data_IF_183118041953
#
_entry.id   IF_183118041953
#
_cell.length_a   1.000
_cell.length_b   1.000
_cell.length_c   1.000
_cell.angle_alpha   90.00
_cell.angle_beta   90.00
_cell.angle_gamma   90.00
#
_symmetry.space_group_name_H-M   'P 1'
#
loop_
_entity.id
_entity.type
_entity.pdbx_description
1 polymer ?
#
# COMPACT_ATOMS: atom_id res chain seq x y z
N UNK A 1 -1.02 -12.95 -32.44
CA UNK A 1 -1.80 -12.43 -31.47
C UNK A 1 -2.35 -13.54 -30.78
N UNK A 2 -2.98 -14.33 -32.17
CA UNK A 2 -3.92 -15.85 -31.69
C UNK A 2 -2.74 -16.35 -30.75
N UNK A 3 -2.10 -16.73 -31.06
CA UNK A 3 -0.90 -17.55 -30.09
C UNK A 3 -0.85 -16.85 -28.60
N UNK A 4 -0.60 -15.88 -28.89
CA UNK A 4 -0.86 -14.92 -27.29
C UNK A 4 -1.85 -15.06 -26.26
N UNK A 5 -2.86 -15.09 -27.20
CA UNK A 5 -4.11 -15.13 -26.46
C UNK A 5 -4.81 -17.07 -26.84
N UNK A 6 -3.78 -17.72 -26.96
CA UNK A 6 -4.35 -19.07 -26.76
C UNK A 6 -5.09 -19.62 -27.28
N UNK A 7 -5.62 -18.66 -28.74
CA UNK A 7 -6.70 -18.91 -29.10
C UNK A 7 -6.49 -18.89 -30.91
N UNK A 8 -7.42 -19.86 -31.58
CA UNK A 8 -7.34 -20.86 -33.27
C UNK A 8 -6.95 -18.92 -34.22
N UNK A 9 -5.83 -19.35 -35.19
CA UNK A 9 -5.99 -18.01 -36.00
C UNK A 9 -7.07 -17.95 -36.76
N UNK A 10 -8.41 -18.20 -37.37
CA UNK A 10 -9.21 -18.23 -37.34
C UNK A 10 -10.34 -17.49 -36.39
N UNK A 11 -10.35 -17.97 -35.43
CA UNK A 11 -11.31 -17.23 -34.33
C UNK A 11 -10.38 -15.51 -34.17
N UNK A 12 -9.19 -15.27 -34.31
CA UNK A 12 -8.61 -14.25 -34.38
C UNK A 12 -9.18 -13.43 -35.85
N UNK A 13 -8.84 -13.78 -36.69
CA UNK A 13 -9.26 -13.27 -37.88
C UNK A 13 -10.85 -12.99 -37.74
N UNK A 14 -11.76 -13.61 -37.27
CA UNK A 14 -12.88 -13.74 -36.80
C UNK A 14 -13.09 -12.12 -36.28
N UNK A 15 -12.32 -12.28 -35.04
CA UNK A 15 -12.61 -10.75 -33.96
C UNK A 15 -11.84 -9.47 -35.01
N UNK A 16 -10.89 -9.57 -35.47
CA UNK A 16 -10.24 -8.37 -36.00
C UNK A 16 -11.29 -8.17 -37.84
N UNK A 17 -11.83 -8.92 -38.35
CA UNK A 17 -13.16 -8.84 -38.88
C UNK A 17 -14.18 -8.09 -38.43
N UNK A 18 -14.21 -8.14 -37.05
CA UNK A 18 -15.74 -7.71 -36.33
C UNK A 18 -17.09 -8.57 -36.76
N UNK A 19 -16.49 -9.56 -37.08
CA UNK A 19 -17.86 -10.92 -37.24
C UNK A 19 -17.91 -11.51 -35.77
N UNK A 20 -17.05 -11.72 -35.02
CA UNK A 20 -16.96 -12.42 -33.90
C UNK A 20 -16.75 -11.48 -32.47
N UNK A 21 -17.34 -11.30 -31.79
CA UNK A 21 -17.41 -10.57 -30.10
C UNK A 21 -16.72 -11.50 -29.67
N UNK A 22 -15.03 -10.87 -28.43
CA UNK A 22 -14.69 -11.90 -27.54
C UNK A 22 -15.49 -12.37 -26.50
N UNK A 23 -14.94 -14.09 -26.23
CA UNK A 23 -15.82 -14.45 -24.83
C UNK A 23 -15.08 -13.93 -23.71
N UNK A 24 -15.41 -14.17 -22.75
CA UNK A 24 -14.85 -13.37 -21.38
C UNK A 24 -13.29 -14.05 -21.09
N UNK A 25 -13.13 -15.14 -21.20
CA UNK A 25 -12.00 -15.88 -21.11
C UNK A 25 -11.27 -15.51 -22.49
N UNK A 26 -11.36 -15.00 -23.63
CA UNK A 26 -10.49 -14.40 -24.76
C UNK A 26 -9.77 -13.03 -23.89
N UNK A 27 -11.39 -12.34 -23.26
CA UNK A 27 -10.71 -10.79 -22.56
C UNK A 27 -9.95 -10.96 -21.46
N UNK A 28 -10.51 -11.85 -20.69
CA UNK A 28 -9.28 -12.43 -19.71
C UNK A 28 -7.61 -12.84 -20.08
N UNK A 29 -7.49 -12.91 -21.48
CA UNK A 29 -6.26 -13.09 -21.66
C UNK A 29 -5.53 -12.07 -22.31
N UNK A 30 -6.64 -11.18 -22.72
CA UNK A 30 -6.35 -9.58 -23.25
C UNK A 30 -5.70 -9.69 -21.78
N UNK A 31 -6.16 -9.83 -20.94
CA UNK A 31 -6.05 -8.68 -19.60
C UNK A 31 -4.46 -9.00 -18.88
N UNK A 32 -3.88 -10.50 -19.15
CA UNK A 32 -2.74 -11.27 -19.08
C UNK A 32 -1.56 -10.52 -19.69
N UNK A 33 -2.02 -10.15 -20.63
CA UNK A 33 -1.12 -9.21 -21.59
C UNK A 33 -0.79 -7.94 -21.24
N UNK A 34 -1.81 -7.16 -20.25
CA UNK A 34 -1.02 -6.20 -20.30
C UNK A 34 -2.44 -5.14 -20.79
N UNK A 35 -3.96 -5.54 -21.97
CA UNK A 35 -4.04 -5.22 -22.63
C UNK A 35 -5.77 -4.89 -22.05
N UNK A 36 -6.37 -3.68 -22.06
CA UNK A 36 -7.42 -3.33 -21.60
C UNK A 36 -8.91 -3.98 -22.40
N UNK A 37 -9.50 -5.03 -21.60
CA UNK A 37 -10.73 -5.45 -22.09
C UNK A 37 -12.19 -5.05 -22.60
N UNK A 38 -12.18 -3.82 -21.44
CA UNK A 38 -13.10 -2.82 -22.05
C UNK A 38 -12.70 -2.18 -23.01
N UNK A 39 -11.23 -1.72 -23.79
CA UNK A 39 -10.95 -1.26 -24.84
C UNK A 39 -11.54 -2.14 -25.62
N UNK A 40 -11.09 -3.30 -26.01
CA UNK A 40 -10.91 -4.35 -26.57
C UNK A 40 -12.74 -4.35 -26.87
N UNK A 41 -13.20 -4.72 -25.97
CA UNK A 41 -14.67 -4.79 -26.51
C UNK A 41 -15.63 -3.92 -27.13
N UNK A 42 -15.19 -2.06 -26.60
CA UNK A 42 -15.76 -0.94 -26.84
C UNK A 42 -15.15 0.04 -27.72
N UNK A 43 -13.91 -0.69 -27.90
CA UNK A 43 -13.39 0.66 -28.39
C UNK A 43 -12.68 2.15 -27.33
N UNK A 44 -13.76 2.13 -26.03
CA UNK A 44 -13.53 3.56 -25.25
C UNK A 44 -12.32 3.00 -24.31
N UNK A 45 -11.75 4.19 -23.90
CA UNK A 45 -10.78 4.47 -22.66
C UNK A 45 -9.19 4.29 -22.81
N UNK A 46 -8.29 3.83 -22.05
CA UNK A 46 -7.21 3.64 -22.71
C UNK A 46 -6.70 2.47 -23.20
N UNK A 47 -5.71 1.89 -23.79
CA UNK A 47 -5.78 0.46 -24.61
C UNK A 47 -4.75 -0.46 -23.77
N UNK A 48 -4.18 0.07 -22.76
CA UNK A 48 -3.07 -0.33 -22.16
C UNK A 48 -3.79 -0.54 -20.57
N UNK A 49 -3.42 -2.08 -20.02
CA UNK A 49 -4.25 -1.81 -18.50
C UNK A 49 -3.36 -0.66 -17.61
N UNK A 50 -2.32 -0.23 -17.94
CA UNK A 50 -1.86 0.81 -17.24
C UNK A 50 -1.58 1.93 -17.60
N UNK A 51 -2.36 2.46 -18.93
CA UNK A 51 -2.34 3.63 -19.30
C UNK A 51 -3.65 4.35 -18.46
N UNK A 52 -4.98 3.61 -17.78
CA UNK A 52 -5.51 3.90 -16.85
C UNK A 52 -5.02 5.15 -16.20
N UNK A 53 -5.26 6.33 -16.34
CA UNK A 53 -5.11 7.39 -14.99
C UNK A 53 -5.19 6.88 -14.17
N UNK A 54 -4.05 6.32 -13.51
CA UNK A 54 -4.05 5.92 -11.98
C UNK A 54 -4.11 7.35 -11.30
N UNK A 55 -5.52 7.23 -10.58
CA UNK A 55 -5.94 8.41 -10.17
C UNK A 55 -5.38 8.64 -8.99
N UNK A 56 -5.22 10.14 -9.12
CA UNK A 56 -3.91 10.96 -9.14
C UNK A 56 -4.22 11.30 -7.84
N UNK A 57 -3.91 10.51 -6.86
CA UNK A 57 -3.58 10.73 -5.49
C UNK A 57 -2.17 10.45 -5.57
N UNK A 58 -1.54 11.29 -6.54
CA UNK A 58 -0.41 12.35 -5.72
C UNK A 58 -0.88 13.20 -5.12
N UNK A 59 -1.13 12.81 -3.76
CA UNK A 59 -0.79 13.79 -2.49
C UNK A 59 0.93 12.97 -2.44
N UNK A 60 1.18 13.78 -2.74
CA UNK A 60 3.31 13.94 -2.40
C UNK A 60 3.02 13.81 -1.02
N UNK A 61 3.58 12.39 -0.91
CA UNK A 61 3.30 11.81 0.59
C UNK A 61 3.98 12.87 1.85
N UNK A 62 3.07 13.60 2.14
CA UNK A 62 3.39 15.08 3.29
C UNK A 62 2.91 14.20 4.56
N UNK A 63 4.25 14.24 5.28
CA UNK A 63 3.59 13.12 6.22
C UNK A 63 2.71 14.11 6.99
N UNK A 64 1.57 13.97 7.81
CA UNK A 64 0.65 14.12 8.55
C UNK A 64 0.97 14.83 9.87
N UNK A 65 1.21 16.15 9.79
CA UNK A 65 2.12 16.76 11.27
C UNK A 65 0.82 16.28 12.25
N UNK A 66 -0.54 15.99 12.61
CA UNK A 66 -1.12 16.16 13.64
C UNK A 66 -1.37 14.27 14.38
N UNK A 67 -0.74 13.61 12.96
CA UNK A 67 -0.87 12.03 13.08
C UNK A 67 0.45 12.11 14.11
N UNK A 68 1.67 12.06 13.10
CA UNK A 68 3.01 11.72 13.49
C UNK A 68 2.82 12.59 15.25
N UNK A 69 2.77 13.87 15.82
CA UNK A 69 2.94 14.13 17.04
C UNK A 69 1.56 13.03 18.03
N UNK A 70 0.54 12.56 17.35
CA UNK A 70 -0.26 11.66 18.26
C UNK A 70 0.26 10.44 18.04
N UNK A 71 1.56 9.98 17.28
CA UNK A 71 2.02 8.58 17.61
C UNK A 71 2.87 9.14 18.72
N UNK A 72 3.96 10.40 18.48
CA UNK A 72 4.97 10.86 19.21
C UNK A 72 4.40 10.58 20.75
N UNK A 73 3.15 10.98 21.35
CA UNK A 73 2.42 10.90 22.48
C UNK A 73 2.71 9.36 22.78
N UNK A 74 1.58 9.03 21.67
CA UNK A 74 1.70 7.38 21.90
C UNK A 74 2.97 6.38 22.94
N UNK A 75 3.95 6.58 22.27
CA UNK A 75 5.29 6.27 22.09
C UNK A 75 6.03 6.32 23.71
N UNK A 76 6.14 8.41 23.73
CA UNK A 76 6.69 8.33 25.28
C UNK A 76 5.61 8.23 26.28
N UNK A 77 4.06 7.86 26.54
CA UNK A 77 3.34 7.28 27.62
C UNK A 77 3.53 6.06 27.60
N UNK A 78 3.79 5.14 26.35
CA UNK A 78 4.33 3.94 26.64
C UNK A 78 5.32 3.41 26.99
N UNK A 79 6.69 4.18 26.51
CA UNK A 79 7.83 3.98 27.13
C UNK A 79 7.76 4.21 28.57
N UNK A 80 6.93 5.13 29.22
CA UNK A 80 7.27 6.09 30.11
C UNK A 80 6.17 4.86 31.54
N UNK A 81 5.67 4.02 30.84
CA UNK A 81 4.83 3.29 31.77
C UNK A 81 5.87 2.14 31.75
N UNK A 82 6.82 1.53 31.17
CA UNK A 82 7.71 0.50 31.43
C UNK A 82 9.04 0.94 31.63
N UNK A 83 9.13 2.36 32.16
CA UNK A 83 10.44 2.74 32.43
C UNK A 83 11.56 3.08 31.49
N UNK A 84 11.19 3.17 29.97
CA UNK A 84 12.04 3.46 29.13
C UNK A 84 12.41 4.60 29.05
N UNK A 85 13.46 5.46 28.61
CA UNK A 85 13.81 6.25 28.39
C UNK A 85 14.87 6.65 27.17
N UNK A 86 14.01 7.27 26.16
CA UNK A 86 14.60 7.25 24.88
C UNK A 86 14.89 8.56 24.85
N UNK A 87 16.26 8.84 23.84
CA UNK A 87 17.00 9.95 23.39
C UNK A 87 15.53 10.53 22.40
N UNK A 88 16.21 12.21 22.37
CA UNK A 88 14.98 12.74 21.36
C UNK A 88 15.34 12.35 19.52
N UNK A 89 16.27 11.93 18.99
CA UNK A 89 16.80 11.10 17.97
C UNK A 89 15.99 9.87 17.86
N UNK A 90 16.13 9.13 18.99
CA UNK A 90 15.63 7.60 19.15
C UNK A 90 14.42 7.58 18.91
N UNK A 91 13.63 8.48 19.50
CA UNK A 91 12.47 8.72 19.53
C UNK A 91 11.30 9.26 18.07
N UNK A 92 12.13 10.16 17.50
CA UNK A 92 11.71 10.42 16.02
C UNK A 92 12.17 9.45 15.33
N UNK A 93 12.71 8.58 15.21
CA UNK A 93 13.32 7.50 14.42
C UNK A 93 12.16 6.30 14.81
N UNK A 94 11.69 5.85 16.00
CA UNK A 94 10.47 5.19 16.42
C UNK A 94 9.35 5.91 15.71
N UNK A 95 9.05 6.76 15.89
CA UNK A 95 7.72 7.84 15.47
C UNK A 95 7.78 7.72 13.90
N UNK A 96 8.75 7.42 13.11
CA UNK A 96 8.90 7.96 11.73
C UNK A 96 8.54 6.45 11.41
N UNK A 97 9.57 5.03 11.91
CA UNK A 97 8.53 3.79 11.86
C UNK A 97 7.38 3.45 11.88
N UNK A 98 6.80 3.73 13.27
CA UNK A 98 5.01 3.72 13.28
C UNK A 98 4.61 4.53 12.25
N UNK A 99 5.15 5.65 12.08
CA UNK A 99 4.05 6.36 10.89
C UNK A 99 4.06 5.48 9.64
N UNK A 100 5.06 5.21 9.31
CA UNK A 100 4.88 4.34 7.72
C UNK A 100 4.30 3.20 8.02
N UNK A 101 4.42 2.63 9.67
CA UNK A 101 3.62 1.49 9.69
C UNK A 101 2.02 1.15 9.40
N UNK A 102 2.08 2.75 9.98
CA UNK A 102 0.18 3.32 10.20
C UNK A 102 -0.31 3.75 8.42
N UNK A 103 0.32 3.80 7.32
CA UNK A 103 0.00 3.70 6.24
C UNK A 103 0.18 3.12 5.83
N UNK A 104 1.11 2.00 5.61
CA UNK A 104 1.13 0.34 4.99
C UNK A 104 -0.13 -0.07 5.63
N UNK A 105 -0.83 0.04 6.88
CA UNK A 105 -1.96 -0.13 7.53
C UNK A 105 -3.28 -0.16 6.49
N UNK A 106 -3.02 1.77 6.64
CA UNK A 106 -4.08 2.38 5.41
C UNK A 106 -3.79 2.29 3.64
N UNK A 107 -3.02 0.73 4.02
CA UNK A 107 -3.00 0.60 2.08
C UNK A 107 -2.53 1.82 1.29
N UNK A 108 -1.42 2.83 1.72
CA UNK A 108 -1.41 3.82 1.60
C UNK A 108 -2.01 5.31 1.75
N UNK A 109 -3.27 4.87 2.27
CA UNK A 109 -4.27 5.93 2.12
C UNK A 109 -3.79 6.83 3.22
N UNK A 110 -3.13 7.89 2.70
CA UNK A 110 -2.86 9.56 3.81
C UNK A 110 -4.11 10.04 4.42
N UNK A 111 -5.42 10.11 4.05
CA UNK A 111 -5.88 10.81 4.76
C UNK A 111 -6.44 10.78 6.36
N UNK A 112 -6.72 11.48 6.47
CA UNK A 112 -5.87 12.17 8.51
C UNK A 112 -7.81 11.28 9.00
N UNK A 113 -8.64 10.96 8.72
CA UNK A 113 -9.84 10.39 9.02
C UNK A 113 -9.22 9.06 9.22
N UNK A 114 -8.70 8.60 8.02
CA UNK A 114 -8.29 7.28 7.47
C UNK A 114 -7.18 6.67 8.83
N UNK A 115 -6.16 7.59 9.22
CA UNK A 115 -4.97 7.32 9.48
C UNK A 115 -5.37 7.22 11.02
N UNK A 116 -5.99 8.41 11.42
CA UNK A 116 -6.88 8.25 13.00
C UNK A 116 -7.74 7.12 13.07
N UNK A 117 -9.00 6.43 12.28
CA UNK A 117 -9.73 5.41 12.88
C UNK A 117 -8.45 3.92 12.79
N UNK A 118 -7.10 4.00 12.16
CA UNK A 118 -6.59 3.02 12.91
C UNK A 118 -5.73 2.96 13.83
N UNK A 119 -5.31 4.24 14.21
CA UNK A 119 -4.53 4.63 15.96
C UNK A 119 -4.97 3.67 16.75
N UNK A 120 -5.67 3.32 17.57
CA UNK A 120 -6.21 2.36 18.35
C UNK A 120 -5.44 0.91 18.27
N UNK A 121 -5.39 0.62 16.71
CA UNK A 121 -4.47 -0.78 16.68
C UNK A 121 -3.23 -0.92 16.79
N UNK A 122 -2.27 0.66 15.98
CA UNK A 122 -1.48 1.01 16.43
C UNK A 122 -0.98 0.83 17.57
N UNK A 123 -1.53 1.53 18.90
CA UNK A 123 -1.28 1.55 19.59
C UNK A 123 -1.01 0.66 20.52
N UNK A 124 -1.86 -0.44 20.13
CA UNK A 124 -1.63 -2.24 20.51
C UNK A 124 -0.53 -2.86 19.98
N UNK A 125 -0.14 -2.66 18.68
CA UNK A 125 1.41 -2.99 18.59
C UNK A 125 2.16 -2.08 19.15
N UNK A 126 2.10 -1.02 19.36
CA UNK A 126 3.37 -0.15 20.19
C UNK A 126 3.27 -0.81 21.45
N UNK A 127 2.33 -0.61 22.52
CA UNK A 127 2.42 -1.86 23.53
C UNK A 127 2.84 -2.88 23.30
N UNK A 128 2.57 -4.11 22.44
CA UNK A 128 3.24 -5.35 22.57
C UNK A 128 4.86 -5.36 22.61
N UNK A 129 5.26 -3.91 21.31
CA UNK A 129 6.12 -3.76 21.04
C UNK A 129 7.63 -3.38 21.98
N UNK A 130 7.03 -2.25 22.96
CA UNK A 130 7.57 -1.82 23.96
C UNK A 130 7.73 -2.94 25.00
N UNK A 131 6.62 -3.58 25.49
CA UNK A 131 6.20 -4.24 26.36
C UNK A 131 7.21 -5.70 26.33
N UNK A 132 7.87 -6.52 25.24
CA UNK A 132 8.68 -7.14 24.66
C UNK A 132 9.69 -6.48 24.65
N UNK A 133 10.08 -5.34 24.33
CA UNK A 133 11.51 -4.73 24.20
C UNK A 133 12.07 -4.61 26.10
N UNK A 134 10.76 -4.03 26.58
CA UNK A 134 11.13 -4.16 28.22
C UNK A 134 11.76 -5.90 28.80
N UNK A 135 10.77 -6.44 28.32
CA UNK A 135 11.26 -8.29 28.61
C UNK A 135 12.40 -8.48 28.49
N UNK A 136 13.26 -7.88 27.49
CA UNK A 136 14.64 -8.46 26.87
C UNK A 136 15.83 -7.10 27.38
N UNK A 137 16.06 -6.96 28.18
CA UNK A 137 17.00 -6.37 28.98
C UNK A 137 18.11 -6.03 28.32
N UNK A 138 18.59 -6.34 27.03
CA UNK A 138 19.95 -6.84 26.39
C UNK A 138 20.12 -6.29 25.14
N UNK A 139 19.36 -5.72 24.23
CA UNK A 139 19.44 -5.27 22.88
C UNK A 139 19.76 -3.71 22.51
N UNK A 140 20.01 -3.39 23.28
CA UNK A 140 19.98 -1.96 23.21
C UNK A 140 21.51 -1.45 22.95
N UNK A 141 22.40 -1.96 22.84
CA UNK A 141 24.09 -1.81 22.51
C UNK A 141 23.98 -2.24 20.94
N UNK A 142 23.31 -2.05 19.71
CA UNK A 142 23.10 -2.12 18.31
C UNK A 142 22.87 -0.66 17.95
N UNK A 143 23.32 0.48 17.72
CA UNK A 143 23.12 1.68 16.70
C UNK A 143 24.15 2.60 16.92
N UNK A 144 25.45 2.26 17.36
CA UNK A 144 26.45 3.29 17.53
C UNK A 144 27.32 2.99 16.47
N UNK A 145 27.29 3.33 14.72
CA UNK A 145 28.21 3.44 13.37
C UNK A 145 27.50 4.13 12.54
#
# INVERSE_FOLDING_TARGET
MAEKLGISYRSWQGLEGGRNVPSGETLLQFKEIGINPGWVLTGLGPKLVNDFPRAENTETAVINPSIYKAIKKVLLETNSAFGIRLSDEARDDEAARWYNQLVAMATGNTDEGKLRSLMPALQYDINEAVKSAAAEPGSGKRSAS
#
